data_IF_258329465724
#
_entry.id   IF_258329465724
#
_cell.length_a   1.000
_cell.length_b   1.000
_cell.length_c   1.000
_cell.angle_alpha   90.00
_cell.angle_beta   90.00
_cell.angle_gamma   90.00
#
_symmetry.space_group_name_H-M   'P 1'
#
loop_
_entity.id
_entity.type
_entity.pdbx_description
1 polymer ?
#
# COMPACT_ATOMS: atom_id res chain seq x y z
N UNK A 1 -59.32 -44.80 11.60
CA UNK A 1 -58.50 -43.35 11.36
C UNK A 1 -58.55 -42.48 12.94
N UNK A 2 -57.41 -42.61 13.71
CA UNK A 2 -57.13 -41.93 14.61
C UNK A 2 -56.39 -40.88 14.30
N UNK A 3 -56.58 -39.81 14.57
CA UNK A 3 -55.22 -38.33 14.26
C UNK A 3 -54.81 -38.41 15.22
N UNK A 4 -53.54 -38.78 15.49
CA UNK A 4 -52.59 -38.84 16.97
C UNK A 4 -51.70 -37.14 17.35
N UNK A 5 -52.44 -36.44 17.75
CA UNK A 5 -52.39 -34.81 18.13
C UNK A 5 -51.32 -34.96 18.57
N UNK A 6 -49.64 -34.77 17.96
CA UNK A 6 -48.46 -35.34 18.96
C UNK A 6 -48.63 -34.18 19.99
N UNK A 7 -48.18 -33.90 21.08
CA UNK A 7 -48.57 -33.01 22.18
C UNK A 7 -47.23 -32.36 22.25
N UNK A 8 -47.11 -31.12 22.87
CA UNK A 8 -46.21 -30.23 22.87
C UNK A 8 -45.14 -30.58 23.35
N UNK A 9 -44.94 -31.66 24.52
CA UNK A 9 -43.78 -32.44 25.20
C UNK A 9 -43.19 -33.55 23.88
N UNK A 10 -43.79 -33.96 23.26
CA UNK A 10 -43.48 -35.26 22.41
C UNK A 10 -42.73 -34.31 21.30
N UNK A 11 -43.44 -33.36 21.12
CA UNK A 11 -42.35 -32.04 19.86
C UNK A 11 -41.42 -31.82 20.24
N UNK A 12 -40.92 -31.07 21.74
CA UNK A 12 -40.28 -30.24 22.54
C UNK A 12 -38.50 -31.55 22.63
N UNK A 13 -39.50 -32.78 22.82
CA UNK A 13 -38.58 -34.34 23.33
C UNK A 13 -37.84 -34.65 21.95
N UNK A 14 -38.47 -34.57 20.86
CA UNK A 14 -37.62 -34.75 19.18
C UNK A 14 -36.79 -33.94 19.10
N UNK A 15 -37.08 -32.50 19.42
CA UNK A 15 -36.68 -31.53 19.19
C UNK A 15 -35.24 -31.87 19.76
N UNK A 16 -34.86 -31.83 20.97
CA UNK A 16 -33.93 -32.03 21.97
C UNK A 16 -32.94 -33.38 21.94
N UNK A 17 -33.26 -34.08 20.63
CA UNK A 17 -32.48 -35.38 20.22
C UNK A 17 -31.63 -34.89 18.83
N UNK A 18 -32.20 -33.67 18.63
CA UNK A 18 -30.95 -33.38 16.74
C UNK A 18 -29.46 -33.12 17.46
N UNK A 19 -28.84 -34.03 18.82
CA UNK A 19 -27.81 -34.42 18.63
C UNK A 19 -26.97 -35.05 17.40
N UNK A 20 -26.32 -35.04 16.76
CA UNK A 20 -25.18 -35.40 15.92
C UNK A 20 -24.63 -36.45 16.74
N UNK A 21 -24.88 -37.81 16.19
CA UNK A 21 -23.72 -38.54 17.15
C UNK A 21 -22.31 -38.79 17.02
N UNK A 22 -21.58 -38.33 17.93
CA UNK A 22 -20.09 -37.87 17.62
C UNK A 22 -19.33 -38.68 16.55
N UNK A 23 -19.96 -39.84 15.96
CA UNK A 23 -19.44 -40.89 15.08
C UNK A 23 -19.62 -40.14 13.89
N UNK A 24 -21.08 -38.98 13.30
CA UNK A 24 -20.95 -39.08 12.22
C UNK A 24 -20.36 -37.20 11.47
N UNK A 25 -20.18 -36.59 12.75
CA UNK A 25 -19.99 -35.33 12.63
C UNK A 25 -18.15 -35.02 12.70
N UNK A 26 -17.91 -36.31 11.42
CA UNK A 26 -16.61 -36.77 10.51
C UNK A 26 -15.06 -36.43 11.70
N UNK A 27 -15.42 -36.75 12.98
CA UNK A 27 -14.58 -37.67 13.48
C UNK A 27 -13.67 -36.79 14.06
N UNK A 28 -12.32 -37.04 14.67
CA UNK A 28 -11.29 -36.52 15.12
C UNK A 28 -10.51 -35.52 14.15
N UNK A 29 -10.26 -35.88 12.83
CA UNK A 29 -9.94 -35.51 11.93
C UNK A 29 -11.01 -34.01 11.42
N UNK A 30 -12.07 -33.94 11.96
CA UNK A 30 -12.34 -32.85 11.70
C UNK A 30 -12.30 -31.81 12.46
N UNK A 31 -12.10 -32.45 13.75
CA UNK A 31 -11.91 -31.43 14.71
C UNK A 31 -10.49 -30.80 14.54
N UNK A 32 -9.55 -31.31 14.12
CA UNK A 32 -8.22 -31.07 13.66
C UNK A 32 -8.23 -30.25 12.64
N UNK A 33 -9.11 -30.47 11.70
CA UNK A 33 -9.55 -28.60 10.43
C UNK A 33 -9.68 -27.78 10.85
N UNK A 34 -10.93 -28.44 11.80
CA UNK A 34 -11.71 -27.35 12.56
C UNK A 34 -11.03 -26.36 13.40
N UNK A 35 -10.29 -26.81 14.32
CA UNK A 35 -8.83 -26.06 15.02
C UNK A 35 -7.51 -25.82 13.99
N UNK A 36 -7.76 -25.90 12.91
CA UNK A 36 -6.55 -25.15 11.88
C UNK A 36 -7.17 -24.23 11.20
N UNK A 37 -8.53 -24.15 11.01
CA UNK A 37 -9.50 -23.56 10.28
C UNK A 37 -9.35 -21.94 11.68
N UNK A 38 -9.51 -21.97 12.40
CA UNK A 38 -9.85 -21.28 13.43
C UNK A 38 -8.55 -20.48 14.11
N UNK A 39 -7.26 -21.36 13.84
CA UNK A 39 -6.32 -20.61 13.87
C UNK A 39 -5.59 -19.75 13.01
N UNK A 40 -6.04 -20.58 11.74
CA UNK A 40 -5.44 -19.42 10.41
C UNK A 40 -6.60 -18.27 10.44
N UNK A 41 -7.89 -17.93 10.64
CA UNK A 41 -8.91 -17.33 10.45
C UNK A 41 -7.97 -16.44 11.54
N UNK A 42 -7.91 -16.54 12.95
CA UNK A 42 -7.31 -15.65 13.91
C UNK A 42 -5.79 -14.91 13.75
N UNK A 43 -5.14 -15.99 12.79
CA UNK A 43 -3.92 -15.25 12.06
C UNK A 43 -4.00 -13.85 11.19
N UNK A 44 -5.09 -14.30 10.23
CA UNK A 44 -6.02 -13.16 9.60
C UNK A 44 -5.93 -11.96 9.98
N UNK A 45 -6.98 -12.21 11.05
CA UNK A 45 -7.93 -10.96 11.42
C UNK A 45 -6.18 -10.30 11.89
N UNK A 46 -5.57 -11.14 13.30
CA UNK A 46 -4.26 -10.42 14.04
C UNK A 46 -3.54 -9.81 13.01
N UNK A 47 -2.96 -10.81 11.85
CA UNK A 47 -1.77 -9.93 10.78
C UNK A 47 -2.31 -8.83 10.25
N UNK A 48 -3.26 -8.98 10.13
CA UNK A 48 -4.71 -7.85 9.26
C UNK A 48 -4.75 -6.26 9.73
N UNK A 49 -5.26 -7.35 11.14
CA UNK A 49 -4.93 -5.57 12.20
C UNK A 49 -3.92 -4.81 12.01
N UNK A 50 -2.59 -6.06 12.52
CA UNK A 50 -1.46 -5.63 12.75
C UNK A 50 -0.90 -4.74 11.50
N UNK A 51 -1.28 -5.17 10.31
CA UNK A 51 -0.69 -4.74 8.98
C UNK A 51 -1.31 -3.25 9.06
N UNK A 52 -2.36 -3.19 9.30
CA UNK A 52 -3.34 -1.78 9.18
C UNK A 52 -2.83 -1.14 10.52
N UNK A 53 -2.09 -0.90 11.11
CA UNK A 53 -2.04 -0.23 11.83
C UNK A 53 -0.10 0.04 11.66
N UNK A 54 0.29 -0.75 10.96
CA UNK A 54 1.61 -1.01 11.06
C UNK A 54 2.22 0.00 9.58
N UNK A 55 1.27 -0.56 8.32
CA UNK A 55 1.60 0.22 7.19
C UNK A 55 0.81 1.86 7.72
N UNK A 56 1.36 2.60 8.23
CA UNK A 56 1.49 3.91 8.12
C UNK A 56 1.65 4.12 6.63
N UNK A 57 0.27 4.71 6.06
CA UNK A 57 0.68 5.42 4.67
C UNK A 57 1.77 6.82 4.69
N UNK A 58 2.78 5.67 4.15
CA UNK A 58 4.02 7.00 3.88
C UNK A 58 3.21 8.38 2.88
N UNK A 59 2.38 9.29 3.69
CA UNK A 59 1.78 10.46 3.52
C UNK A 59 2.87 10.90 2.27
N UNK A 60 2.74 10.63 1.12
CA UNK A 60 3.27 11.14 0.41
C UNK A 60 3.23 12.59 0.08
N UNK A 61 3.66 13.11 1.19
CA UNK A 61 3.57 14.78 1.12
C UNK A 61 3.65 15.55 -0.29
N UNK A 62 2.85 16.24 -0.81
CA UNK A 62 2.74 16.59 -2.18
C UNK A 62 4.34 17.56 -1.92
N UNK A 63 5.41 17.19 -2.83
CA UNK A 63 6.68 17.20 -2.85
C UNK A 63 6.86 18.32 -3.76
N UNK A 64 6.88 19.38 -3.17
CA UNK A 64 7.12 21.05 -3.89
C UNK A 64 8.10 21.31 -4.83
N UNK A 65 8.17 21.69 -5.57
CA UNK A 65 8.88 22.36 -6.32
C UNK A 65 10.38 22.62 -5.93
N UNK A 66 10.22 23.04 -4.68
CA UNK A 66 11.17 23.67 -3.91
C UNK A 66 11.93 22.64 -3.17
N UNK A 67 11.15 21.59 -2.43
CA UNK A 67 11.42 20.42 -1.89
C UNK A 67 12.33 19.53 -2.82
N UNK A 68 11.91 19.21 -4.07
CA UNK A 68 12.74 18.27 -5.07
C UNK A 68 14.57 19.44 -5.21
N UNK A 69 13.86 20.65 -5.44
CA UNK A 69 15.34 21.80 -5.24
C UNK A 69 16.50 21.40 -4.09
N UNK A 70 16.00 21.66 -2.90
CA UNK A 70 16.28 21.20 -2.38
C UNK A 70 16.88 19.66 -1.87
N UNK A 71 16.41 18.90 -2.19
CA UNK A 71 16.72 17.62 -2.34
C UNK A 71 17.83 17.69 -3.32
N UNK A 72 18.19 18.01 -4.44
CA UNK A 72 18.93 18.22 -5.14
C UNK A 72 20.13 18.67 -4.87
N UNK A 73 20.34 19.45 -4.10
CA UNK A 73 21.29 20.59 -3.49
C UNK A 73 21.67 19.57 -2.69
N UNK A 74 21.80 18.63 -1.72
CA UNK A 74 22.00 17.22 -1.01
C UNK A 74 22.96 16.44 -1.70
N UNK A 75 23.02 16.71 -2.94
CA UNK A 75 23.74 15.37 -3.60
C UNK A 75 24.99 16.23 -4.24
N UNK A 76 26.59 15.21 -4.77
CA UNK A 76 27.76 15.83 -4.72
C UNK A 76 27.10 16.47 -6.53
N UNK A 77 28.32 17.51 -6.38
CA UNK A 77 28.39 18.38 -7.46
C UNK A 77 28.21 17.88 -8.77
N UNK A 78 28.15 16.88 -9.37
CA UNK A 78 27.99 16.36 -10.90
C UNK A 78 26.58 16.02 -10.80
N UNK A 79 26.52 15.01 -9.53
CA UNK A 79 24.72 14.52 -9.39
C UNK A 79 23.78 16.02 -9.14
N UNK A 80 24.40 16.92 -8.48
CA UNK A 80 23.43 17.79 -8.40
C UNK A 80 23.33 18.85 -9.96
N UNK A 81 24.05 18.81 -10.51
CA UNK A 81 23.52 19.50 -11.89
C UNK A 81 22.84 18.90 -12.58
N UNK A 82 22.80 16.84 -12.83
CA UNK A 82 21.62 15.98 -13.52
C UNK A 82 20.64 16.90 -13.01
N UNK A 83 20.65 16.33 -11.56
CA UNK A 83 19.07 16.14 -11.43
C UNK A 83 18.34 17.90 -11.24
N UNK A 84 19.62 18.71 -11.29
CA UNK A 84 18.46 20.34 -11.48
C UNK A 84 18.23 20.33 -13.09
N UNK A 85 18.39 19.82 -13.69
CA UNK A 85 18.67 19.16 -15.54
C UNK A 85 17.31 19.05 -15.53
N UNK A 86 17.00 18.07 -14.91
CA UNK A 86 16.07 17.21 -15.24
C UNK A 86 14.80 17.72 -14.41
N UNK A 87 15.33 18.51 -13.52
CA UNK A 87 14.04 19.56 -12.86
C UNK A 87 13.43 19.99 -13.89
N UNK A 88 14.54 21.30 -14.31
CA UNK A 88 14.03 22.21 -15.45
C UNK A 88 13.42 21.55 -16.26
N UNK A 89 14.24 20.10 -17.39
CA UNK A 89 12.75 19.78 -18.19
C UNK A 89 11.08 19.39 -17.90
N UNK A 90 11.34 19.15 -16.56
CA UNK A 90 9.85 18.80 -16.12
C UNK A 90 9.29 20.11 -15.65
N UNK A 91 9.80 21.30 -15.24
CA UNK A 91 8.72 22.42 -15.28
C UNK A 91 8.59 23.50 -17.17
N UNK A 92 10.30 22.92 -17.59
CA UNK A 92 9.85 24.39 -18.97
C UNK A 92 10.93 23.56 -19.94
N UNK A 93 10.44 22.35 -20.69
CA UNK A 93 10.79 22.05 -21.71
C UNK A 93 11.51 22.72 -23.02
N UNK A 94 10.88 23.49 -22.59
CA UNK A 94 11.64 24.83 -23.79
C UNK A 94 12.84 25.55 -23.51
N UNK A 95 13.01 25.80 -22.16
CA UNK A 95 14.17 26.06 -21.86
C UNK A 95 14.96 25.08 -21.69
N UNK A 96 14.67 24.22 -21.33
CA UNK A 96 15.77 22.89 -21.05
C UNK A 96 16.29 22.42 -22.66
N UNK A 97 15.50 22.63 -23.44
CA UNK A 97 16.30 22.43 -24.88
C UNK A 97 17.60 23.73 -25.10
N UNK A 98 16.62 24.86 -24.80
CA UNK A 98 17.86 25.95 -25.18
C UNK A 98 19.10 26.21 -24.43
N UNK A 99 19.50 25.20 -23.06
CA UNK A 99 20.07 24.99 -22.57
C UNK A 99 21.10 24.06 -22.62
N UNK A 100 20.56 22.55 -23.28
CA UNK A 100 21.45 21.67 -23.29
C UNK A 100 22.05 22.05 -25.14
N UNK A 101 21.35 22.76 -25.87
CA UNK A 101 21.90 23.05 -26.94
C UNK A 101 23.58 24.24 -26.64
N UNK A 102 23.61 24.81 -25.11
CA UNK A 102 24.97 25.31 -24.80
C UNK A 102 25.70 24.35 -24.17
N UNK A 103 25.09 23.45 -23.36
CA UNK A 103 25.62 22.15 -23.22
C UNK A 103 26.55 21.44 -23.76
N UNK A 104 26.30 21.48 -25.27
CA UNK A 104 27.47 21.10 -25.99
C UNK A 104 28.45 21.80 -26.81
N UNK A 105 28.11 23.03 -26.26
CA UNK A 105 29.31 24.29 -26.92
C UNK A 105 30.46 23.87 -25.91
N UNK A 106 31.55 25.03 -26.23
CA UNK A 106 32.51 25.51 -25.51
C UNK A 106 31.97 26.28 -24.54
N UNK A 107 31.75 25.81 -22.84
CA UNK A 107 31.16 26.17 -22.02
C UNK A 107 30.72 25.19 -21.46
N UNK A 108 30.19 24.27 -21.35
CA UNK A 108 30.14 22.87 -19.92
C UNK A 108 28.49 22.55 -19.81
N UNK A 109 28.50 22.24 -18.95
CA UNK A 109 26.62 22.55 -17.89
C UNK A 109 27.30 23.38 -17.15
N UNK A 110 26.18 24.06 -17.18
CA UNK A 110 25.62 25.50 -16.59
C UNK A 110 25.75 25.17 -15.20
N UNK A 111 26.28 25.90 -14.13
CA UNK A 111 26.70 26.05 -13.17
C UNK A 111 25.57 25.72 -12.33
N UNK A 112 25.34 25.26 -11.24
CA UNK A 112 24.13 24.67 -10.59
C UNK A 112 23.07 25.93 -9.91
N UNK A 113 23.68 27.34 -9.78
CA UNK A 113 23.15 28.33 -9.53
C UNK A 113 22.65 28.79 -10.98
N UNK A 114 23.08 28.84 -11.72
CA UNK A 114 22.64 29.39 -12.86
C UNK A 114 20.92 28.74 -13.21
N UNK A 115 21.04 27.44 -12.84
CA UNK A 115 20.27 25.91 -13.27
C UNK A 115 18.80 26.82 -12.13
N UNK A 116 19.02 27.01 -10.96
CA UNK A 116 18.02 27.10 -10.06
C UNK A 116 17.42 28.70 -10.04
N UNK A 117 18.51 29.68 -10.39
CA UNK A 117 17.51 30.63 -10.80
C UNK A 117 16.87 30.95 -12.27
N UNK A 118 16.94 29.91 -13.36
CA UNK A 118 16.08 29.64 -14.51
C UNK A 118 14.92 28.91 -13.91
N UNK A 119 15.13 27.98 -12.83
CA UNK A 119 13.80 27.48 -11.80
C UNK A 119 12.95 27.93 -11.01
N UNK A 120 13.48 29.18 -10.92
CA UNK A 120 12.76 30.01 -9.78
C UNK A 120 11.99 30.62 -10.24
N UNK A 121 12.37 31.59 -11.56
CA UNK A 121 11.96 32.23 -12.81
C UNK A 121 10.70 31.86 -13.47
N UNK A 122 11.00 30.62 -13.64
CA UNK A 122 9.37 29.77 -14.36
C UNK A 122 9.09 28.78 -13.75
N UNK A 123 9.37 28.60 -12.06
CA UNK A 123 8.22 27.77 -11.50
C UNK A 123 7.12 28.44 -11.00
#
# INVERSE_FOLDING_TARGET
>A
MADRAISQEALLQGLRDIHLPPEIAGGGIAQMLAALAMGLGLALIIGGILRAFSMRPKRERPVTLNDRVIAARELPSDAQQVALLHLLKDVSPARYQALSQRIYQKGGIPAPDVIEQELRDHA
#
